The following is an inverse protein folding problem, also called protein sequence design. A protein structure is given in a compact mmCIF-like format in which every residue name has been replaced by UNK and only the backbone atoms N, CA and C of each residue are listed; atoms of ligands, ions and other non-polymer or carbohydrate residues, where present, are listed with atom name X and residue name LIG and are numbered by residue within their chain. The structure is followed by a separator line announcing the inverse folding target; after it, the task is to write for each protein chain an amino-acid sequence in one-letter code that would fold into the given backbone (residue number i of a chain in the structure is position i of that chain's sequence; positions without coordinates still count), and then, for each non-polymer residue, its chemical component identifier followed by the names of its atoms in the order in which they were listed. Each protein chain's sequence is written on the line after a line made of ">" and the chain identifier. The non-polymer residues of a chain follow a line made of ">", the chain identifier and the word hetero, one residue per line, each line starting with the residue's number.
data_IF_614281398413
#
_entry.id   IF_614281398413
#
_cell.length_a   1.000
_cell.length_b   1.000
_cell.length_c   1.000
_cell.angle_alpha   90.00
_cell.angle_beta   90.00
_cell.angle_gamma   90.00
#
_symmetry.space_group_name_H-M   'P 1'
#
loop_
_entity.id
_entity.type
_entity.pdbx_description
1 polymer ?
#
# COMPACT_ATOMS: atom_id res chain seq x y z
N UNK A 1 5.72 0.91 -21.26
CA UNK A 1 5.19 2.56 -21.06
C UNK A 1 4.94 3.07 -19.77
N UNK A 2 5.19 4.17 -19.52
CA UNK A 2 5.22 4.93 -17.61
C UNK A 2 3.55 5.03 -17.58
N UNK A 3 3.01 4.93 -18.70
CA UNK A 3 1.69 5.64 -17.83
C UNK A 3 1.06 4.17 -17.87
N UNK A 4 1.57 2.70 -18.23
CA UNK A 4 1.15 1.86 -17.91
C UNK A 4 1.38 1.64 -16.76
N UNK A 5 2.27 1.66 -16.21
CA UNK A 5 2.85 1.61 -14.93
C UNK A 5 2.08 2.37 -13.58
N UNK A 6 1.45 3.53 -13.89
CA UNK A 6 0.51 3.82 -12.90
C UNK A 6 -0.55 3.54 -13.20
N UNK A 7 -1.36 2.91 -14.64
CA UNK A 7 -2.12 2.51 -14.22
C UNK A 7 -2.83 1.01 -13.57
N UNK A 8 -1.23 -0.01 -13.76
CA UNK A 8 -1.15 -0.97 -12.58
C UNK A 8 -1.47 -0.79 -11.11
N UNK A 9 -0.73 0.37 -10.57
CA UNK A 9 -0.33 0.92 -9.42
C UNK A 9 -1.74 1.15 -9.23
N UNK A 10 -2.98 1.65 -9.29
CA UNK A 10 -4.04 2.53 -9.54
C UNK A 10 -4.70 1.20 -8.98
N UNK A 11 -4.72 0.50 -10.01
CA UNK A 11 -5.54 -1.33 -10.02
C UNK A 11 -5.44 -1.69 -8.44
N UNK A 12 -3.98 -1.42 -7.93
CA UNK A 12 -3.96 -1.95 -6.36
C UNK A 12 -4.29 -1.57 -5.17
N UNK A 13 -5.09 -0.05 -5.51
CA UNK A 13 -6.12 0.24 -4.52
C UNK A 13 -7.46 0.15 -4.79
N UNK A 14 -8.23 -0.26 -3.51
CA UNK A 14 -9.51 -0.63 -3.59
C UNK A 14 -10.40 1.18 -3.90
N UNK A 15 -11.21 0.87 -3.95
CA UNK A 15 -12.74 2.05 -4.12
C UNK A 15 -12.63 2.46 -2.52
N UNK A 16 -12.37 4.06 -2.59
CA UNK A 16 -12.18 4.65 -1.70
C UNK A 16 -13.64 5.11 -0.68
N UNK A 17 -14.51 4.02 -0.91
CA UNK A 17 -15.23 3.86 0.40
C UNK A 17 -15.19 2.45 1.09
N UNK A 18 -14.52 1.74 0.53
CA UNK A 18 -14.02 -0.24 0.75
C UNK A 18 -13.33 0.08 1.84
N UNK A 19 -14.06 -0.41 3.65
CA UNK A 19 -12.99 -0.97 4.41
C UNK A 19 -12.54 -1.77 4.42
N UNK A 20 -11.29 -1.66 4.44
CA UNK A 20 -10.04 -2.81 3.99
C UNK A 20 -10.06 -3.92 5.00
N UNK A 21 -10.69 -3.93 6.06
CA UNK A 21 -9.98 -5.18 6.96
C UNK A 21 -10.63 -5.86 7.08
N UNK A 22 -11.57 -6.17 6.55
CA UNK A 22 -12.29 -7.81 6.32
C UNK A 22 -11.73 -8.18 5.06
N UNK A 23 -11.18 -7.50 4.02
CA UNK A 23 -10.74 -7.74 2.86
C UNK A 23 -9.12 -8.37 3.39
N UNK A 24 -8.87 -8.13 4.21
CA UNK A 24 -7.35 -8.23 4.87
C UNK A 24 -7.18 -9.60 6.00
N UNK A 25 -8.24 -9.24 6.67
CA UNK A 25 -8.57 -9.88 8.07
C UNK A 25 -9.38 -11.69 7.58
N UNK A 26 -10.37 -11.64 6.67
CA UNK A 26 -10.96 -12.83 6.24
C UNK A 26 -10.31 -13.41 4.63
N UNK A 27 -10.25 -14.87 5.36
CA UNK A 27 -9.31 -15.77 4.83
C UNK A 27 -9.74 -15.86 2.94
N UNK A 28 -11.20 -15.90 3.22
CA UNK A 28 -11.74 -16.22 1.48
C UNK A 28 -11.67 -14.61 0.60
N UNK A 29 -12.01 -13.83 1.32
CA UNK A 29 -12.27 -12.04 0.63
C UNK A 29 -10.22 -11.97 0.92
N UNK A 30 -9.27 -12.48 1.58
CA UNK A 30 -8.11 -12.31 1.05
C UNK A 30 -7.67 -12.89 -0.07
N UNK A 31 -7.55 -14.70 -0.14
CA UNK A 31 -7.41 -15.17 -1.44
C UNK A 31 -8.18 -14.77 -2.49
N UNK A 32 -9.48 -14.21 -2.35
CA UNK A 32 -9.97 -13.51 -3.76
C UNK A 32 -9.50 -12.19 -4.78
N UNK A 33 -8.57 -11.82 -3.90
CA UNK A 33 -7.69 -10.47 -4.38
C UNK A 33 -6.48 -10.79 -4.64
N UNK A 34 -5.87 -12.30 -3.46
CA UNK A 34 -4.46 -12.42 -4.08
C UNK A 34 -4.71 -13.27 -5.37
N UNK A 35 -5.79 -13.82 -5.87
CA UNK A 35 -5.66 -14.27 -7.35
C UNK A 35 -6.45 -13.64 -8.11
N UNK A 36 -7.01 -12.41 -8.30
CA UNK A 36 -7.11 -10.98 -9.18
C UNK A 36 -6.08 -10.49 -9.25
N UNK A 37 -4.89 -10.16 -8.02
CA UNK A 37 -3.92 -9.77 -8.70
C UNK A 37 -3.06 -10.69 -8.91
N UNK A 38 -2.99 -11.32 -8.95
CA UNK A 38 -1.77 -12.61 -9.64
C UNK A 38 -1.25 -12.43 -10.95
N UNK A 39 -1.85 -11.86 -12.03
CA UNK A 39 -1.19 -10.90 -13.31
C UNK A 39 -0.28 -10.06 -13.52
N UNK A 40 -0.32 -9.32 -12.01
CA UNK A 40 0.19 -8.05 -12.14
C UNK A 40 1.38 -7.86 -11.12
N UNK A 41 1.41 -9.19 -10.49
CA UNK A 41 2.58 -9.28 -9.05
C UNK A 41 3.80 -10.46 -9.73
N UNK A 42 4.94 -9.83 -9.49
CA UNK A 42 5.77 -11.20 -9.51
C UNK A 42 5.55 -11.84 -7.58
N UNK A 43 5.89 -13.13 -7.54
CA UNK A 43 5.55 -14.27 -6.87
C UNK A 43 5.99 -13.58 -5.77
N UNK A 44 7.50 -13.33 -6.28
CA UNK A 44 7.92 -12.46 -4.43
C UNK A 44 8.48 -11.33 -4.30
N UNK A 45 7.20 -10.44 -4.59
CA UNK A 45 7.78 -9.25 -4.79
C UNK A 45 7.90 -8.61 -3.04
N UNK A 46 8.31 -7.30 -2.97
CA UNK A 46 8.53 -7.03 -1.19
C UNK A 46 8.20 -6.13 -0.86
N UNK A 47 7.30 -6.10 0.21
CA UNK A 47 6.86 -4.87 0.80
C UNK A 47 7.52 -4.34 1.82
N UNK A 48 7.58 -3.45 1.98
CA UNK A 48 8.52 -2.59 3.65
C UNK A 48 7.75 -1.38 4.15
N UNK A 49 7.62 -1.29 5.44
CA UNK A 49 7.14 -0.20 5.95
C UNK A 49 8.18 0.98 6.56
N UNK A 50 8.03 1.79 6.58
CA UNK A 50 9.23 2.42 7.10
C UNK A 50 8.58 4.08 7.64
N UNK A 51 9.34 4.15 8.88
CA UNK A 51 8.54 5.32 9.36
C UNK A 51 8.03 4.86 10.97
N UNK A 52 8.37 3.77 11.57
CA UNK A 52 7.82 3.17 12.82
C UNK A 52 8.95 2.76 13.50
N UNK A 53 8.71 2.00 14.61
CA UNK A 53 9.98 2.42 15.63
C UNK A 53 10.71 1.00 15.15
N UNK A 54 12.10 0.93 15.07
CA UNK A 54 12.69 -1.01 14.90
C UNK A 54 12.85 -0.40 13.14
N UNK A 55 14.08 -1.81 13.66
CA UNK A 55 14.48 -1.81 11.79
C UNK A 55 13.13 -2.35 11.08
N UNK A 56 13.41 -1.51 9.52
CA UNK A 56 12.51 -2.29 8.61
C UNK A 56 12.75 -3.60 8.45
N UNK A 57 11.73 -4.62 8.11
CA UNK A 57 11.92 -5.72 7.77
C UNK A 57 11.08 -5.70 5.99
N UNK A 58 11.19 -6.43 5.57
CA UNK A 58 11.27 -6.86 4.15
C UNK A 58 10.23 -7.99 4.12
N UNK A 59 9.16 -7.79 3.69
CA UNK A 59 7.86 -9.31 3.81
C UNK A 59 7.97 -9.58 1.90
N UNK A 60 7.74 -10.60 2.17
CA UNK A 60 8.16 -11.51 0.81
C UNK A 60 6.49 -11.94 0.34
N UNK A 61 6.51 -11.54 -0.75
CA UNK A 61 5.09 -12.34 -1.06
C UNK A 61 3.75 -11.98 -1.30
N UNK A 62 2.56 -12.15 -1.33
CA UNK A 62 1.30 -11.84 -1.00
C UNK A 62 1.01 -12.25 0.36
N UNK A 63 1.33 -13.52 0.87
CA UNK A 63 1.57 -13.66 2.59
C UNK A 63 2.44 -12.64 3.23
N UNK A 64 3.66 -11.95 2.75
CA UNK A 64 4.39 -11.13 3.53
C UNK A 64 3.73 -9.92 3.71
N UNK A 65 2.86 -9.37 2.88
CA UNK A 65 2.23 -8.20 2.42
C UNK A 65 1.01 -8.19 3.19
N UNK A 66 0.41 -9.30 3.29
CA UNK A 66 -0.95 -9.28 4.44
C UNK A 66 -0.27 -9.25 5.81
N UNK A 67 0.73 -9.76 6.28
CA UNK A 67 1.26 -10.37 7.56
C UNK A 67 1.62 -8.54 8.30
N UNK A 68 2.23 -8.38 6.93
CA UNK A 68 2.54 -6.33 7.46
C UNK A 68 1.39 -5.68 7.39
N UNK A 69 -0.29 -5.93 6.57
CA UNK A 69 -0.94 -5.32 6.78
C UNK A 69 -1.89 -5.69 7.58
N UNK A 70 -2.10 -6.49 8.35
CA UNK A 70 -2.51 -7.55 9.92
C UNK A 70 -1.76 -6.31 11.16
N UNK A 71 -0.34 -6.41 10.66
CA UNK A 71 0.12 -5.94 12.08
C UNK A 71 -0.45 -4.37 12.14
N UNK A 72 -0.51 -3.76 11.11
CA UNK A 72 -1.02 -2.35 10.51
C UNK A 72 -2.16 -2.01 11.12
N UNK A 73 -3.21 -3.06 10.71
CA UNK A 73 -4.24 -2.75 10.81
C UNK A 73 -4.83 -3.06 12.52
N UNK A 74 -4.09 -4.22 13.03
CA UNK A 74 -4.44 -4.38 14.67
C UNK A 74 -5.35 -3.46 15.36
N UNK A 75 -5.14 -2.22 15.81
CA UNK A 75 -5.80 -1.27 16.41
C UNK A 75 -6.99 -0.94 15.42
N UNK A 76 -6.83 -0.75 14.36
CA UNK A 76 -8.34 -0.23 13.62
C UNK A 76 -9.32 -1.28 13.25
N UNK A 77 -10.54 -0.58 13.46
CA UNK A 77 -11.54 -1.34 13.68
C UNK A 77 -12.07 -0.87 11.88
N UNK A 78 -12.03 0.01 11.39
CA UNK A 78 -12.03 0.12 10.15
C UNK A 78 -11.12 1.14 9.22
N UNK A 79 -10.60 1.22 7.99
CA UNK A 79 -10.18 1.67 7.67
C UNK A 79 -9.89 1.95 6.09
N UNK A 80 -10.17 2.94 5.39
CA UNK A 80 -10.34 3.26 4.28
C UNK A 80 -8.78 4.25 3.50
N UNK A 81 -8.66 3.41 2.21
CA UNK A 81 -7.20 4.13 1.53
C UNK A 81 -7.75 4.78 0.65
N UNK A 82 -6.67 5.58 -0.14
CA UNK A 82 -7.06 6.24 -1.40
C UNK A 82 -5.79 6.69 -1.79
N UNK A 83 -5.73 7.66 -3.21
CA UNK A 83 -4.37 8.35 -3.54
C UNK A 83 -4.95 9.51 -3.48
N UNK A 84 -4.65 10.56 -3.37
CA UNK A 84 -4.30 11.97 -3.96
C UNK A 84 -4.01 12.32 -5.65
N UNK A 85 -3.08 11.88 -6.24
CA UNK A 85 -2.12 11.59 -6.76
C UNK A 85 -1.24 11.00 -6.88
N UNK A 86 -0.97 9.95 -8.17
CA UNK A 86 0.28 9.35 -8.92
C UNK A 86 1.35 10.00 -9.65
N UNK A 87 2.36 9.95 -9.43
CA UNK A 87 3.45 10.25 -9.67
C UNK A 87 4.08 9.61 -10.72
N UNK A 88 4.42 9.71 -11.66
CA UNK A 88 5.32 8.53 -12.83
C UNK A 88 6.78 9.22 -12.83
N UNK A 89 7.46 8.03 -12.30
CA UNK A 89 9.03 7.86 -12.33
C UNK A 89 9.32 6.89 -13.17
N UNK A 90 8.47 6.13 -14.31
CA UNK A 90 9.68 5.52 -15.01
C UNK A 90 8.72 4.01 -14.39
N UNK A 91 10.43 3.47 -13.73
CA UNK A 91 9.93 2.14 -13.29
C UNK A 91 9.06 1.99 -12.08
N UNK A 92 9.12 3.31 -11.48
CA UNK A 92 8.59 3.89 -9.75
C UNK A 92 7.33 4.44 -10.03
N UNK A 93 6.71 4.06 -9.17
CA UNK A 93 5.33 4.99 -9.36
C UNK A 93 5.26 5.67 -7.52
N UNK A 94 5.11 6.65 -7.39
CA UNK A 94 4.85 7.77 -6.10
C UNK A 94 3.38 7.58 -5.92
N UNK A 95 2.54 7.08 -5.59
CA UNK A 95 1.39 7.26 -4.65
C UNK A 95 1.51 8.32 -3.52
N UNK A 96 0.48 9.53 -3.59
CA UNK A 96 0.28 10.06 -2.54
C UNK A 96 -0.47 9.51 -1.87
N UNK A 97 -0.55 8.98 -1.02
CA UNK A 97 -1.79 8.19 -0.24
C UNK A 97 -2.42 9.22 0.86
N UNK A 98 -3.80 8.39 0.85
CA UNK A 98 -4.50 8.63 2.38
C UNK A 98 -4.83 7.74 2.99
N UNK A 99 -5.62 7.74 4.16
CA UNK A 99 -6.42 6.89 5.06
C UNK A 99 -6.98 7.38 5.69
N UNK A 100 -8.63 6.93 6.01
CA UNK A 100 -9.52 6.97 6.85
C UNK A 100 -9.30 5.88 7.99
N UNK A 101 -9.18 6.34 9.19
CA UNK A 101 -9.25 5.04 10.14
C UNK A 101 -9.94 5.32 11.29
N UNK A 102 -11.15 4.27 12.13
CA UNK A 102 -11.56 4.93 13.00
C UNK A 102 -10.89 3.40 13.91
N UNK A 103 -10.13 3.79 15.19
CA UNK A 103 -10.18 3.09 15.79
C UNK A 103 -11.31 2.51 16.59
N UNK A 104 -10.71 0.65 17.05
CA UNK A 104 -11.60 0.15 17.92
C UNK A 104 -12.18 1.02 18.79
N UNK A 105 -13.22 1.00 19.41
CA UNK A 105 -13.69 1.13 20.68
C UNK A 105 -13.99 3.04 20.22
N UNK A 106 -13.63 3.94 19.06
CA UNK A 106 -13.35 5.02 18.75
C UNK A 106 -14.99 5.21 17.95
N UNK A 107 -15.25 6.79 18.01
CA UNK A 107 -16.72 6.51 16.80
C UNK A 107 -15.81 7.92 16.21
N UNK A 108 -14.49 8.66 16.51
CA UNK A 108 -14.05 9.38 15.46
C UNK A 108 -13.05 8.87 14.85
N UNK A 109 -13.20 9.64 13.38
CA UNK A 109 -12.46 8.97 11.86
C UNK A 109 -10.97 9.74 11.89
N UNK A 110 -9.92 9.18 11.93
CA UNK A 110 -9.18 10.69 11.17
C UNK A 110 -8.15 10.25 10.59
N UNK A 111 -7.78 10.87 10.01
CA UNK A 111 -7.37 11.42 8.25
C UNK A 111 -5.75 11.23 8.39
N UNK A 112 -5.05 10.15 8.16
CA UNK A 112 -3.76 9.62 8.04
C UNK A 112 -3.30 10.29 6.72
N UNK A 113 -1.84 10.77 6.32
CA UNK A 113 -1.27 11.21 5.22
C UNK A 113 0.05 10.38 5.19
N UNK A 114 0.53 9.50 3.80
CA UNK A 114 1.07 8.99 3.81
C UNK A 114 1.87 8.74 2.12
N UNK A 115 2.77 8.05 1.83
CA UNK A 115 3.43 8.20 0.36
C UNK A 115 3.96 6.73 0.14
N UNK A 116 3.42 5.85 -0.91
CA UNK A 116 3.80 4.63 -1.10
C UNK A 116 4.60 4.79 -2.49
N UNK A 117 6.09 3.81 -2.61
CA UNK A 117 6.62 4.07 -3.73
C UNK A 117 6.69 2.79 -4.38
N UNK A 118 5.95 2.58 -5.34
CA UNK A 118 5.89 1.05 -5.93
C UNK A 118 7.08 1.21 -7.25
N UNK A 119 7.38 -0.04 -7.05
CA UNK A 119 8.13 -0.43 -8.39
C UNK A 119 7.86 -1.53 -9.04
N UNK A 120 7.72 -1.31 -10.69
CA UNK A 120 7.33 -1.93 -11.12
C UNK A 120 8.25 -2.63 -12.64
N UNK A 121 8.03 -3.77 -12.90
CA UNK A 121 9.09 -4.76 -13.48
C UNK A 121 8.61 -5.89 -14.56
N UNK A 122 8.43 -5.74 -15.91
CA UNK A 122 7.60 -6.36 -16.82
C UNK A 122 6.73 -6.47 -16.52
N UNK A 123 5.65 -5.17 -16.03
CA UNK A 123 4.10 -5.14 -15.85
C UNK A 123 3.80 -5.38 -14.48
N UNK A 124 4.93 -6.03 -13.73
CA UNK A 124 4.30 -6.55 -12.62
C UNK A 124 4.80 -5.86 -11.38
N UNK A 125 4.25 -5.62 -10.47
CA UNK A 125 4.74 -5.32 -8.90
C UNK A 125 6.13 -6.41 -8.74
N UNK A 126 7.66 -5.59 -8.59
CA UNK A 126 8.18 -6.04 -7.77
C UNK A 126 8.49 -5.69 -6.18
N UNK A 127 8.40 -4.65 -6.28
CA UNK A 127 8.32 -3.95 -4.70
C UNK A 127 7.24 -2.75 -4.48
N UNK A 128 6.98 -2.68 -3.03
CA UNK A 128 6.25 -1.47 -2.69
C UNK A 128 7.04 -1.27 -1.61
N UNK A 129 7.11 0.18 -0.97
CA UNK A 129 7.84 1.01 -0.37
C UNK A 129 6.69 2.03 0.58
N UNK A 130 6.18 1.36 1.95
CA UNK A 130 4.71 2.38 2.09
C UNK A 130 5.90 2.78 3.40
N UNK A 131 5.76 4.56 3.17
CA UNK A 131 5.87 5.90 4.32
C UNK A 131 4.98 5.80 5.05
N UNK A 132 5.06 6.08 6.45
CA UNK A 132 4.33 6.38 7.21
C UNK A 132 4.21 7.98 7.37
N UNK A 133 5.49 8.87 6.94
CA UNK A 133 5.30 10.04 7.01
C UNK A 133 5.68 10.76 5.08
N UNK A 134 4.85 11.56 4.89
CA UNK A 134 4.85 11.72 3.38
C UNK A 134 5.78 12.43 2.71
N UNK A 135 6.37 13.50 3.76
CA UNK A 135 7.72 14.22 3.14
C UNK A 135 9.11 13.18 3.07
N UNK A 136 8.74 11.35 3.51
CA UNK A 136 10.10 10.84 3.74
C UNK A 136 9.70 10.23 2.52
N UNK A 137 8.50 10.24 1.47
CA UNK A 137 8.20 8.92 0.55
C UNK A 137 8.98 10.40 -0.29
N UNK A 138 8.55 11.58 -0.92
CA UNK A 138 8.91 12.24 -1.61
C UNK A 138 10.40 12.62 -1.65
N UNK A 139 10.59 12.57 -0.37
CA UNK A 139 12.30 12.84 -0.33
C UNK A 139 13.29 11.17 -0.78
N UNK A 140 12.53 10.28 -0.55
CA UNK A 140 13.22 8.67 -0.90
C UNK A 140 13.42 8.83 -2.64
N UNK A 141 12.17 9.63 -3.17
CA UNK A 141 12.22 9.58 -4.77
C UNK A 141 12.80 11.03 -5.43
N UNK A 142 13.74 12.09 -4.51
CA UNK A 142 14.33 12.94 -5.03
C UNK A 142 13.25 14.12 -5.57
N UNK A 143 11.79 13.80 -5.13
CA UNK A 143 11.09 15.27 -4.98
C UNK A 143 11.05 16.48 -3.96
N UNK A 144 12.05 15.89 -2.97
CA UNK A 144 11.63 16.49 -1.82
C UNK A 144 13.23 17.42 -1.62
N UNK A 145 12.86 18.55 -0.76
CA UNK A 145 14.08 19.06 -0.49
C UNK A 145 14.97 18.49 0.77
#
# INVERSE_FOLDING_TARGET
>A
MSQENVEIVMGFFPAPDVNIVPLIRDDEMWMALVEAEAPFVHADYESLLMGVPGDAKTYVGADGNRALWLDWLTPWESYRVGAEQYIDLGERVLALSFAFGRLEGSTAEVKLTHGDVWTIRDGKLARVVYYTVRAEALKAVGLAE
#
